data_IF_753541132576
#
_entry.id   IF_753541132576
#
_cell.length_a   1.000
_cell.length_b   1.000
_cell.length_c   1.000
_cell.angle_alpha   90.00
_cell.angle_beta   90.00
_cell.angle_gamma   90.00
#
_symmetry.space_group_name_H-M   'P 1'
#
loop_
_entity.id
_entity.type
_entity.pdbx_description
1 polymer ?
#
# COMPACT_ATOMS: atom_id res chain seq x y z
N UNK A 1 35.94 -1.34 6.15
CA UNK A 1 34.50 -0.37 5.27
C UNK A 1 33.65 -1.58 4.96
N UNK A 2 32.36 -1.52 5.60
CA UNK A 2 31.27 -2.08 4.79
C UNK A 2 30.66 -2.28 3.85
N UNK A 3 31.14 -3.10 3.11
CA UNK A 3 30.53 -3.01 1.12
C UNK A 3 29.19 -3.76 1.48
N UNK A 4 28.26 -3.05 2.06
CA UNK A 4 26.82 -3.57 1.87
C UNK A 4 26.63 -3.26 0.18
N UNK A 5 26.54 -4.37 -0.07
CA UNK A 5 26.11 -5.13 -1.43
C UNK A 5 24.91 -3.81 -1.73
N UNK A 6 25.09 -3.09 -2.85
CA UNK A 6 23.73 -2.30 -2.91
C UNK A 6 22.80 -2.82 -3.05
N UNK A 7 22.78 -3.96 -4.07
CA UNK A 7 21.33 -4.78 -3.99
C UNK A 7 21.08 -5.47 -2.45
N UNK A 8 21.46 -5.65 -1.63
CA UNK A 8 21.19 -6.17 0.30
C UNK A 8 20.26 -4.73 0.48
N UNK A 9 20.84 -3.51 0.21
CA UNK A 9 20.34 -2.45 0.86
C UNK A 9 19.03 -1.97 0.01
N UNK A 10 18.87 -2.07 -1.21
CA UNK A 10 17.30 -2.21 -2.03
C UNK A 10 16.92 -3.03 -1.66
N UNK A 11 16.91 -4.48 -1.76
CA UNK A 11 16.03 -5.50 -0.79
C UNK A 11 15.44 -4.66 0.40
N UNK A 12 16.61 -4.46 1.07
CA UNK A 12 16.17 -3.78 3.03
C UNK A 12 15.24 -2.45 2.97
N UNK A 13 15.51 -1.77 1.80
CA UNK A 13 14.46 -0.52 1.82
C UNK A 13 12.88 -0.93 1.06
N UNK A 14 13.15 -1.88 -0.07
CA UNK A 14 12.25 -2.36 -0.61
C UNK A 14 11.29 -3.29 0.65
N UNK A 15 11.90 -4.05 1.40
CA UNK A 15 11.33 -4.57 2.16
C UNK A 15 10.18 -3.92 3.81
N UNK A 16 11.11 -2.90 3.62
CA UNK A 16 10.37 -1.46 4.48
C UNK A 16 9.65 -1.16 4.14
N UNK A 17 9.33 -0.55 2.86
CA UNK A 17 8.20 0.08 1.67
C UNK A 17 6.95 -0.71 2.29
N UNK A 18 6.95 -2.30 1.66
CA UNK A 18 6.33 -3.12 1.82
C UNK A 18 5.93 -3.23 3.07
N UNK A 19 6.35 -3.72 3.98
CA UNK A 19 5.19 -3.64 5.21
C UNK A 19 5.02 -2.25 6.00
N UNK A 20 5.14 -1.58 5.68
CA UNK A 20 4.86 0.14 5.62
C UNK A 20 3.23 0.18 4.52
N UNK A 21 3.18 -0.09 3.82
CA UNK A 21 2.16 -0.31 2.89
C UNK A 21 0.97 -1.59 3.12
N UNK A 22 1.34 -2.56 4.08
CA UNK A 22 0.66 -3.25 4.08
C UNK A 22 -0.14 -2.76 5.57
N UNK A 23 0.54 -2.34 6.63
CA UNK A 23 -0.03 -1.56 7.49
C UNK A 23 -0.90 -0.10 7.41
N UNK A 24 -0.46 0.44 6.61
CA UNK A 24 -1.14 1.24 6.07
C UNK A 24 -2.71 0.83 4.95
N UNK A 25 -2.67 -0.22 4.20
CA UNK A 25 -3.48 -1.30 4.04
C UNK A 25 -4.70 -1.57 4.76
N UNK A 26 -3.83 -1.92 6.53
CA UNK A 26 -5.01 -2.23 7.56
C UNK A 26 -5.36 -1.27 8.06
N UNK A 27 -5.07 0.01 8.11
CA UNK A 27 -5.45 1.15 8.95
C UNK A 27 -7.04 1.77 7.61
N UNK A 28 -6.53 1.52 6.11
CA UNK A 28 -7.75 2.07 5.49
C UNK A 28 -9.10 1.02 5.53
N UNK A 29 -8.88 -0.05 5.99
CA UNK A 29 -9.31 -1.00 6.16
C UNK A 29 -10.62 -1.10 7.24
N UNK A 30 -9.97 -0.34 8.59
CA UNK A 30 -10.46 -0.02 9.52
C UNK A 30 -10.97 1.12 9.70
N UNK A 31 -11.09 2.43 8.34
CA UNK A 31 -10.88 3.32 8.35
C UNK A 31 -12.58 3.16 7.43
N UNK A 32 -12.78 2.03 6.17
CA UNK A 32 -13.83 2.20 5.69
C UNK A 32 -15.13 1.04 6.31
N UNK A 33 -14.87 0.55 7.38
CA UNK A 33 -16.06 -0.38 8.37
C UNK A 33 -16.07 0.91 9.53
N UNK A 34 -15.22 1.85 9.74
CA UNK A 34 -16.17 2.93 10.55
C UNK A 34 -16.66 3.94 9.44
N UNK A 35 -16.25 4.20 8.65
CA UNK A 35 -17.42 4.97 7.59
C UNK A 35 -18.90 4.24 7.21
N UNK A 36 -18.90 2.64 7.14
CA UNK A 36 -20.11 2.10 6.87
C UNK A 36 -20.69 2.42 7.98
N UNK A 37 -20.09 2.36 9.32
CA UNK A 37 -21.24 2.16 10.59
C UNK A 37 -21.60 3.68 10.89
N UNK A 38 -20.65 4.64 10.14
CA UNK A 38 -21.54 5.81 10.08
C UNK A 38 -22.69 6.14 9.45
N UNK A 39 -22.70 5.30 7.75
CA UNK A 39 -23.81 5.46 6.83
C UNK A 39 -24.99 4.63 7.28
N UNK A 40 -24.54 3.76 8.43
CA UNK A 40 -25.60 2.70 9.04
C UNK A 40 -26.68 3.59 9.70
N UNK A 41 -26.24 4.89 10.44
CA UNK A 41 -26.02 5.82 11.33
C UNK A 41 -27.28 7.10 11.11
N UNK A 42 -26.42 7.20 10.12
CA UNK A 42 -26.79 8.91 9.33
C UNK A 42 -28.15 9.20 9.84
N UNK A 43 -29.17 8.36 9.13
CA UNK A 43 -30.50 8.58 8.99
C UNK A 43 -30.89 9.22 10.48
N UNK A 44 -30.70 8.68 11.49
CA UNK A 44 -30.33 8.70 12.91
C UNK A 44 -29.93 9.86 13.67
N UNK A 45 -28.60 9.70 13.20
CA UNK A 45 -27.59 10.74 13.61
C UNK A 45 -26.88 11.75 12.98
N UNK A 46 -26.92 13.05 13.63
CA UNK A 46 -26.65 14.08 12.95
C UNK A 46 -25.22 14.59 12.79
N UNK A 47 -24.41 13.47 13.83
CA UNK A 47 -23.11 13.99 13.87
C UNK A 47 -22.34 13.27 13.31
N UNK A 48 -23.00 11.66 12.95
CA UNK A 48 -22.78 10.56 11.63
C UNK A 48 -22.67 11.55 10.42
N UNK A 49 -23.61 12.30 10.31
CA UNK A 49 -23.68 13.17 8.90
C UNK A 49 -22.69 14.17 8.93
N UNK A 50 -22.68 14.65 9.75
CA UNK A 50 -21.71 15.69 9.65
C UNK A 50 -20.16 15.11 9.37
N UNK A 51 -19.59 14.36 10.25
CA UNK A 51 -18.21 13.25 9.96
C UNK A 51 -18.70 12.89 8.26
N UNK A 52 -19.43 12.20 7.84
CA UNK A 52 -19.57 11.59 6.58
C UNK A 52 -19.55 13.01 5.67
N UNK A 53 -19.94 13.91 5.85
CA UNK A 53 -19.86 15.21 4.91
C UNK A 53 -18.65 15.78 4.94
N UNK A 54 -17.72 15.80 6.33
CA UNK A 54 -16.46 16.51 5.88
C UNK A 54 -15.09 15.52 5.35
N UNK A 55 -15.80 14.34 5.51
CA UNK A 55 -14.87 13.23 4.99
C UNK A 55 -15.52 13.23 3.00
N UNK A 56 -16.01 13.78 2.80
CA UNK A 56 -16.47 13.88 1.11
C UNK A 56 -16.22 15.19 0.88
N UNK A 57 -16.13 16.41 1.84
CA UNK A 57 -15.38 17.31 1.50
C UNK A 57 -13.75 17.39 1.23
N UNK A 58 -13.24 16.31 2.04
CA UNK A 58 -11.90 16.00 2.00
C UNK A 58 -11.18 15.11 1.11
N UNK A 59 -12.37 14.32 0.80
CA UNK A 59 -12.26 13.14 -0.54
C UNK A 59 -13.27 13.37 -1.39
N UNK A 60 -13.26 14.16 -2.40
CA UNK A 60 -14.66 14.89 -2.89
C UNK A 60 -14.46 13.66 -4.53
N UNK A 61 -13.76 13.23 -5.17
CA UNK A 61 -13.94 11.98 -5.57
C UNK A 61 -13.93 10.65 -4.67
N UNK A 62 -13.92 10.42 -3.80
CA UNK A 62 -14.38 9.44 -3.05
C UNK A 62 -13.25 8.68 -2.11
N UNK A 63 -13.61 8.11 -1.17
CA UNK A 63 -12.62 7.65 -0.57
C UNK A 63 -12.39 5.76 -1.04
N UNK A 64 -13.15 5.37 -2.03
CA UNK A 64 -13.00 4.64 -3.09
C UNK A 64 -12.14 4.84 -3.76
N UNK A 65 -11.64 6.16 -4.20
CA UNK A 65 -11.01 6.07 -5.58
C UNK A 65 -9.64 5.91 -4.65
N UNK A 66 -9.10 6.65 -4.18
CA UNK A 66 -7.88 6.71 -3.37
C UNK A 66 -7.58 5.32 -2.68
N UNK A 67 -8.50 4.48 -2.37
CA UNK A 67 -8.16 2.88 -2.20
C UNK A 67 -7.93 2.08 -3.58
N UNK A 68 -8.68 2.49 -4.64
CA UNK A 68 -8.19 1.76 -5.97
C UNK A 68 -6.59 2.52 -6.00
N UNK A 69 -6.67 3.59 -5.99
CA UNK A 69 -5.03 4.05 -6.20
C UNK A 69 -3.73 3.70 -5.40
N UNK A 70 -4.32 3.30 -4.38
CA UNK A 70 -3.40 2.10 -3.21
C UNK A 70 -2.83 0.46 -3.82
N UNK A 71 -4.31 0.22 -3.99
CA UNK A 71 -4.15 -1.35 -4.58
C UNK A 71 -3.68 -1.44 -5.84
N UNK A 72 -3.66 -0.59 -6.99
CA UNK A 72 -2.64 -0.74 -8.17
C UNK A 72 -1.25 -0.38 -7.75
N UNK A 73 -0.82 0.94 -6.92
CA UNK A 73 0.82 0.83 -6.12
C UNK A 73 0.95 -0.87 -5.75
N UNK A 74 0.21 -1.10 -4.83
CA UNK A 74 0.28 -2.38 -4.27
C UNK A 74 0.99 -3.01 -5.59
N UNK A 75 -0.08 -3.76 -6.49
CA UNK A 75 0.27 -4.42 -7.42
C UNK A 75 1.21 -4.28 -8.43
N UNK A 76 1.47 -3.12 -8.89
CA UNK A 76 2.61 -2.56 -9.57
C UNK A 76 3.55 -2.44 -8.56
N UNK A 77 4.16 -2.71 -7.36
CA UNK A 77 4.95 -2.93 -6.18
C UNK A 77 5.30 -4.72 -6.34
N UNK A 78 4.39 -4.90 -6.27
CA UNK A 78 4.68 -6.89 -6.97
C UNK A 78 5.13 -7.37 -7.67
N UNK A 79 4.56 -6.59 -8.92
CA UNK A 79 5.53 -7.00 -10.14
C UNK A 79 7.12 -6.52 -10.29
N UNK A 80 7.42 -5.43 -9.89
CA UNK A 80 9.14 -5.00 -9.68
C UNK A 80 9.26 -5.70 -8.61
N UNK A 81 9.03 -6.07 -7.81
CA UNK A 81 9.82 -7.60 -6.66
C UNK A 81 10.16 -8.49 -7.83
N UNK A 82 9.12 -9.08 -8.50
CA UNK A 82 8.96 -10.29 -9.36
C UNK A 82 10.12 -10.13 -9.82
N UNK A 83 10.45 -9.09 -10.72
CA UNK A 83 11.33 -8.58 -11.67
C UNK A 83 12.72 -8.37 -11.36
N UNK A 84 12.58 -8.00 -10.00
CA UNK A 84 14.39 -7.72 -9.24
C UNK A 84 14.69 -9.40 -8.59
N UNK A 85 13.68 -10.19 -8.26
CA UNK A 85 13.73 -11.82 -8.36
C UNK A 85 14.15 -12.54 -9.29
N UNK A 86 13.91 -12.28 -10.49
CA UNK A 86 14.18 -12.70 -12.00
C UNK A 86 15.61 -12.57 -12.40
N UNK A 87 16.18 -10.66 -12.11
CA UNK A 87 17.49 -9.83 -12.38
C UNK A 87 18.26 -10.48 -11.45
N UNK A 88 17.96 -11.15 -10.10
CA UNK A 88 19.13 -11.78 -9.47
C UNK A 88 19.53 -13.10 -9.49
N UNK A 89 17.95 -14.08 -9.61
CA UNK A 89 18.50 -15.30 -10.52
C UNK A 89 19.00 -15.18 -11.89
N UNK A 90 19.33 -14.60 -12.70
CA UNK A 90 19.93 -14.51 -14.19
C UNK A 90 21.33 -13.93 -13.32
N UNK A 91 21.52 -13.41 -12.48
CA UNK A 91 23.04 -12.55 -12.24
C UNK A 91 23.72 -14.20 -11.46
N UNK A 92 23.43 -14.96 -10.70
CA UNK A 92 23.63 -16.37 -10.30
C UNK A 92 23.89 -17.06 -11.11
N UNK A 93 23.42 -17.07 -12.28
CA UNK A 93 23.54 -17.77 -13.17
C UNK A 93 24.52 -17.69 -14.55
N UNK A 94 24.51 -16.72 -14.54
CA UNK A 94 26.18 -16.40 -15.37
C UNK A 94 27.13 -16.44 -14.96
N UNK A 95 27.29 -16.49 -13.90
CA UNK A 95 28.61 -16.66 -12.63
C UNK A 95 29.33 -18.17 -12.31
N UNK A 96 27.90 -18.82 -12.31
CA UNK A 96 28.54 -20.03 -12.43
C UNK A 96 28.93 -20.51 -14.03
N UNK A 97 28.51 -20.25 -14.76
CA UNK A 97 29.26 -21.00 -16.28
C UNK A 97 30.44 -20.42 -16.51
N UNK A 98 31.85 -19.81 -15.66
CA UNK A 98 32.77 -19.15 -15.73
C UNK A 98 33.87 -20.07 -15.39
#
# INVERSE_FOLDING_TARGET
MNDSNPIQYMLGDLQGRYSKLESDLDKLKVFQQHINLLQQRADNDSQAREVLSRLDAAFPDGFKQEKAKMMDCISQMSIQFKQLETQLKNMNATENTQ
#
